data_IF_693225342309
#
_entry.id   IF_693225342309
#
_cell.length_a   1.000
_cell.length_b   1.000
_cell.length_c   1.000
_cell.angle_alpha   90.00
_cell.angle_beta   90.00
_cell.angle_gamma   90.00
#
_symmetry.space_group_name_H-M   'P 1'
#
loop_
_entity.id
_entity.type
_entity.pdbx_description
1 polymer ?
#
# COMPACT_ATOMS: atom_id res chain seq x y z
N UNK A 1 -24.83 -19.26 22.86
CA UNK A 1 -25.15 -18.83 21.94
C UNK A 1 -24.65 -18.58 20.85
N UNK A 2 -24.79 -19.57 19.81
CA UNK A 2 -23.63 -19.04 18.55
C UNK A 2 -23.70 -17.65 18.41
N UNK A 3 -22.67 -17.43 18.18
CA UNK A 3 -22.47 -15.84 17.56
C UNK A 3 -22.81 -15.98 16.25
N UNK A 4 -23.26 -14.33 16.14
CA UNK A 4 -23.90 -14.56 14.27
C UNK A 4 -22.11 -14.24 13.38
N UNK A 5 -22.17 -14.39 12.21
CA UNK A 5 -21.14 -14.66 11.23
C UNK A 5 -20.65 -13.11 10.88
N UNK A 6 -19.54 -12.70 11.22
CA UNK A 6 -19.25 -11.55 10.93
C UNK A 6 -19.20 -11.10 9.33
N UNK A 7 -19.85 -10.16 9.32
CA UNK A 7 -19.81 -9.67 8.31
C UNK A 7 -18.87 -8.58 7.40
N UNK A 8 -18.52 -9.16 6.14
CA UNK A 8 -17.18 -8.13 5.81
C UNK A 8 -17.40 -7.74 4.58
N UNK A 9 -17.11 -5.67 4.82
CA UNK A 9 -17.11 -5.41 3.16
C UNK A 9 -15.43 -4.70 2.68
N UNK A 10 -15.44 -4.38 1.82
CA UNK A 10 -14.68 -4.46 1.14
C UNK A 10 -14.64 -2.60 0.49
N UNK A 11 -14.06 -1.98 1.06
CA UNK A 11 -14.13 -0.45 0.60
C UNK A 11 -13.25 -0.56 -0.62
N UNK A 12 -13.31 -0.92 -2.19
CA UNK A 12 -12.80 -0.28 -3.08
C UNK A 12 -12.66 -1.84 -3.54
N UNK A 13 -12.11 -1.12 -5.07
CA UNK A 13 -12.83 -2.25 -6.43
C UNK A 13 -11.84 -2.14 -6.97
N UNK A 14 -10.52 -1.07 -7.10
CA UNK A 14 -9.40 -1.47 -7.95
C UNK A 14 -8.66 -2.73 -8.04
N UNK A 15 -7.49 -3.08 -8.42
CA UNK A 15 -6.55 -4.03 -9.29
C UNK A 15 -6.83 -5.09 -7.91
N UNK A 16 -5.79 -4.42 -6.57
CA UNK A 16 -5.49 -5.31 -5.68
C UNK A 16 -6.62 -5.38 -4.79
N UNK A 17 -7.68 -4.48 -4.37
CA UNK A 17 -8.87 -4.91 -3.89
C UNK A 17 -9.94 -5.89 -4.66
N UNK A 18 -9.77 -6.11 -6.06
CA UNK A 18 -10.13 -7.21 -6.57
C UNK A 18 -9.57 -8.46 -5.96
N UNK A 19 -8.23 -8.30 -6.77
CA UNK A 19 -7.27 -9.34 -5.76
C UNK A 19 -7.60 -10.17 -4.56
N UNK A 20 -7.84 -9.38 -3.49
CA UNK A 20 -8.27 -9.45 -2.28
C UNK A 20 -9.85 -9.97 -2.22
N UNK A 21 -11.08 -9.54 -2.65
CA UNK A 21 -11.95 -10.02 -3.22
C UNK A 21 -12.45 -11.56 -3.32
N UNK A 22 -11.37 -11.80 -4.35
CA UNK A 22 -11.45 -13.46 -4.57
C UNK A 22 -10.65 -14.30 -3.51
N UNK A 23 -9.36 -13.73 -2.64
CA UNK A 23 -9.41 -14.59 -1.70
C UNK A 23 -10.67 -14.72 -0.52
N UNK A 24 -10.89 -13.22 -0.04
CA UNK A 24 -12.16 -13.46 1.31
C UNK A 24 -12.99 -13.79 0.68
N UNK A 25 -13.87 -13.67 -0.51
CA UNK A 25 -14.72 -14.67 -1.17
C UNK A 25 -14.67 -16.38 -0.83
N UNK A 26 -13.77 -16.65 -1.05
CA UNK A 26 -13.01 -17.93 -1.28
C UNK A 26 -13.19 -18.50 0.08
N UNK A 27 -12.69 -17.98 1.35
CA UNK A 27 -12.35 -17.99 2.45
C UNK A 27 -13.47 -17.86 2.92
N UNK A 28 -14.39 -17.49 3.00
CA UNK A 28 -15.52 -17.40 3.89
C UNK A 28 -16.67 -18.00 3.47
N UNK A 29 -16.60 -18.96 3.23
CA UNK A 29 -17.12 -20.44 2.11
C UNK A 29 -16.64 -21.64 3.10
N UNK A 30 -15.44 -21.42 3.52
CA UNK A 30 -14.79 -22.47 4.29
C UNK A 30 -15.48 -22.57 6.01
N UNK A 31 -15.42 -20.83 6.09
CA UNK A 31 -15.26 -20.84 7.82
C UNK A 31 -16.12 -20.13 7.94
N UNK A 32 -17.06 -20.58 9.13
CA UNK A 32 -18.05 -20.48 9.56
C UNK A 32 -18.04 -19.29 10.69
N UNK A 33 -17.42 -19.24 10.76
CA UNK A 33 -16.85 -17.60 11.84
C UNK A 33 -17.26 -16.04 10.49
N UNK A 34 -17.27 -15.95 9.40
CA UNK A 34 -17.71 -15.14 8.50
C UNK A 34 -19.03 -15.69 7.86
N UNK A 35 -19.40 -14.62 7.23
CA UNK A 35 -20.71 -14.38 7.07
C UNK A 35 -21.04 -14.89 5.20
N UNK A 36 -20.80 -15.55 4.38
CA UNK A 36 -20.82 -16.48 3.12
C UNK A 36 -20.95 -15.05 2.17
N UNK A 37 -21.35 -14.14 2.49
CA UNK A 37 -21.48 -13.12 1.44
C UNK A 37 -20.63 -11.86 1.74
N UNK A 38 -19.61 -11.97 0.75
CA UNK A 38 -19.27 -10.39 1.31
C UNK A 38 -19.34 -9.29 0.17
N UNK A 39 -19.20 -8.14 0.74
CA UNK A 39 -20.00 -6.74 -0.17
C UNK A 39 -18.78 -5.80 -0.54
N UNK A 40 -18.60 -5.78 -1.65
CA UNK A 40 -17.63 -4.90 -2.39
C UNK A 40 -18.46 -3.82 -3.01
N UNK A 41 -17.95 -2.15 -2.15
CA UNK A 41 -18.13 -1.35 -2.80
C UNK A 41 -17.06 -1.02 -3.91
N UNK A 42 -17.96 -0.58 -5.10
CA UNK A 42 -17.57 -0.37 -6.80
C UNK A 42 -17.45 0.80 -7.14
N UNK A 43 -16.99 2.03 -7.47
CA UNK A 43 -17.64 2.91 -7.92
C UNK A 43 -17.89 2.71 -9.03
N UNK A 44 -19.36 3.09 -9.40
CA UNK A 44 -20.43 3.12 -10.82
C UNK A 44 -19.21 3.62 -11.91
N UNK A 45 -18.79 2.69 -12.69
CA UNK A 45 -18.73 3.37 -14.58
C UNK A 45 -18.99 2.43 -15.63
N UNK A 46 -18.74 2.64 -16.67
CA UNK A 46 -19.11 1.96 -17.93
C UNK A 46 -17.73 1.57 -18.51
N UNK A 47 -17.98 0.29 -18.95
CA UNK A 47 -17.20 -0.34 -19.71
C UNK A 47 -18.05 -1.19 -20.62
N UNK A 48 -17.55 -0.99 -21.91
CA UNK A 48 -18.32 -1.09 -23.40
C UNK A 48 -19.72 -0.86 -23.43
N UNK A 49 -20.09 0.06 -22.88
CA UNK A 49 -21.80 0.29 -22.73
C UNK A 49 -22.42 -0.64 -21.54
N UNK A 50 -22.01 -1.57 -20.98
CA UNK A 50 -22.44 -2.06 -19.68
C UNK A 50 -21.82 -1.16 -18.40
N UNK A 51 -22.58 -1.11 -17.43
CA UNK A 51 -21.92 -0.76 -16.13
C UNK A 51 -20.96 -1.73 -15.52
N UNK A 52 -19.88 -1.69 -14.81
CA UNK A 52 -18.85 -2.97 -14.04
C UNK A 52 -19.82 -3.01 -13.08
N UNK A 53 -20.78 -2.46 -12.23
CA UNK A 53 -21.21 -3.37 -11.78
C UNK A 53 -22.34 -4.47 -11.42
N UNK A 54 -22.72 -4.26 -12.68
CA UNK A 54 -23.86 -5.38 -13.55
C UNK A 54 -22.38 -6.45 -13.56
N UNK A 55 -21.75 -6.22 -14.54
CA UNK A 55 -19.98 -7.69 -15.29
C UNK A 55 -19.78 -8.16 -13.47
N UNK A 56 -19.63 -7.24 -12.77
CA UNK A 56 -19.18 -8.15 -11.59
C UNK A 56 -20.12 -8.77 -10.72
N UNK A 57 -21.50 -8.46 -11.04
CA UNK A 57 -22.69 -8.93 -10.14
C UNK A 57 -23.25 -10.56 -10.90
N UNK A 58 -22.84 -10.29 -12.17
CA UNK A 58 -23.31 -11.28 -13.73
C UNK A 58 -22.04 -11.85 -13.92
N UNK A 59 -21.30 -11.43 -14.48
CA UNK A 59 -20.12 -12.21 -15.14
C UNK A 59 -19.12 -12.62 -14.05
N UNK A 60 -19.15 -12.12 -13.10
CA UNK A 60 -18.34 -12.65 -12.27
C UNK A 60 -17.12 -12.03 -11.72
N UNK A 61 -16.76 -10.80 -12.89
CA UNK A 61 -15.30 -10.27 -13.07
C UNK A 61 -14.96 -8.81 -13.15
N UNK A 62 -14.07 -8.38 -12.83
CA UNK A 62 -13.37 -7.39 -12.64
C UNK A 62 -12.74 -7.16 -14.13
N UNK A 63 -13.23 -6.72 -15.08
CA UNK A 63 -12.84 -6.68 -16.51
C UNK A 63 -12.27 -5.41 -16.76
N UNK A 64 -12.24 -4.31 -15.90
CA UNK A 64 -11.37 -3.13 -16.28
C UNK A 64 -10.14 -3.01 -15.11
N UNK A 65 -10.31 -3.45 -14.22
CA UNK A 65 -9.20 -4.03 -12.92
C UNK A 65 -8.49 -4.86 -12.21
N UNK A 66 -8.95 -6.37 -12.74
CA UNK A 66 -8.34 -7.46 -12.96
C UNK A 66 -9.18 -8.50 -14.37
N UNK A 67 -9.03 -7.99 -15.17
CA UNK A 67 -9.55 -8.74 -16.42
C UNK A 67 -8.30 -10.38 -16.00
N UNK A 68 -9.34 -11.26 -16.88
CA UNK A 68 -8.77 -12.99 -16.64
C UNK A 68 -8.91 -13.25 -15.51
N UNK A 69 -9.41 -12.99 -14.45
CA UNK A 69 -9.50 -13.80 -13.36
C UNK A 69 -11.24 -13.72 -12.90
N UNK A 70 -11.47 -14.64 -12.36
CA UNK A 70 -12.98 -14.93 -11.88
C UNK A 70 -13.34 -14.41 -10.49
N UNK A 71 -14.05 -13.80 -10.36
CA UNK A 71 -14.53 -13.46 -8.73
C UNK A 71 -15.57 -14.65 -8.20
N UNK A 72 -15.45 -15.17 -6.70
CA UNK A 72 -16.24 -15.63 -6.31
C UNK A 72 -17.90 -15.55 -6.51
N UNK A 73 -19.07 -15.88 -6.44
CA UNK A 73 -20.07 -15.68 -6.84
C UNK A 73 -20.79 -15.02 -5.47
N UNK A 74 -20.09 -14.91 -4.52
CA UNK A 74 -20.06 -14.51 -3.10
C UNK A 74 -20.04 -13.29 -2.56
N UNK A 75 -19.10 -12.69 -3.85
CA UNK A 75 -18.39 -11.23 -3.83
C UNK A 75 -19.75 -10.66 -4.49
N UNK A 76 -20.51 -9.25 -3.76
CA UNK A 76 -21.48 -8.94 -4.15
C UNK A 76 -21.00 -7.37 -4.34
N UNK A 77 -21.09 -6.59 -5.68
CA UNK A 77 -20.63 -5.44 -6.31
C UNK A 77 -22.18 -4.75 -5.50
N UNK A 78 -21.90 -3.39 -4.70
CA UNK A 78 -22.59 -2.29 -4.17
C UNK A 78 -22.16 -1.33 -4.58
N UNK A 79 -23.02 -0.34 -5.36
CA UNK A 79 -22.34 0.68 -5.89
C UNK A 79 -22.71 2.03 -4.84
N UNK A 80 -23.76 1.82 -3.70
CA UNK A 80 -23.85 2.53 -2.81
C UNK A 80 -22.83 2.24 -1.61
N UNK A 81 -21.68 3.72 -1.24
CA UNK A 81 -20.78 3.44 -0.02
C UNK A 81 -21.18 2.95 1.27
N UNK A 82 -22.78 3.69 1.51
CA UNK A 82 -23.04 4.08 3.14
C UNK A 82 -23.99 2.61 3.13
N UNK A 83 -24.34 2.06 1.79
CA UNK A 83 -25.42 0.60 2.07
C UNK A 83 -24.26 -0.57 1.87
N UNK A 84 -22.98 -0.46 1.28
CA UNK A 84 -22.05 -1.16 1.51
C UNK A 84 -21.05 -1.75 2.96
N UNK A 85 -21.10 -0.75 3.59
CA UNK A 85 -20.85 -0.78 5.01
C UNK A 85 -21.71 -0.44 6.71
N UNK A 86 -22.88 -0.70 6.07
CA UNK A 86 -24.23 -0.26 7.13
C UNK A 86 -23.75 -1.42 8.11
N UNK A 87 -23.72 -2.56 7.34
CA UNK A 87 -23.55 -3.83 8.60
C UNK A 87 -22.41 -4.63 8.95
N UNK A 88 -21.42 -3.89 8.40
CA UNK A 88 -20.10 -4.58 8.68
C UNK A 88 -19.89 -4.64 9.67
N UNK A 89 -18.45 -5.56 9.92
CA UNK A 89 -18.13 -5.97 11.04
C UNK A 89 -17.03 -6.21 10.80
N UNK A 90 -16.32 -6.38 9.76
CA UNK A 90 -15.17 -6.00 9.16
C UNK A 90 -14.45 -5.06 8.09
N UNK A 91 -13.89 -4.17 7.74
CA UNK A 91 -13.70 -3.34 6.69
C UNK A 91 -12.16 -3.44 6.44
N UNK A 92 -12.35 -3.16 4.82
CA UNK A 92 -11.69 -3.60 4.34
C UNK A 92 -10.68 -2.53 3.22
N UNK A 93 -9.80 -1.59 3.59
CA UNK A 93 -9.89 -0.47 2.93
C UNK A 93 -8.65 -0.75 1.79
N UNK A 94 -9.08 -0.29 1.08
CA UNK A 94 -8.10 -0.54 -0.10
C UNK A 94 -8.30 0.26 -1.76
N UNK A 95 -8.34 1.91 -1.44
CA UNK A 95 -8.56 2.79 -2.35
C UNK A 95 -7.15 3.71 -2.18
N UNK A 96 -7.37 4.52 -3.41
CA UNK A 96 -6.13 5.76 -3.32
C UNK A 96 -5.78 6.59 -2.17
N UNK A 97 -4.92 6.44 -1.76
CA UNK A 97 -4.93 7.35 -0.36
C UNK A 97 -5.28 8.99 -0.23
N UNK A 98 -5.25 9.66 -1.62
CA UNK A 98 -6.06 10.66 -1.68
C UNK A 98 -8.03 10.96 -1.39
N UNK A 99 -8.48 9.69 -1.86
CA UNK A 99 -9.86 9.26 -1.06
C UNK A 99 -9.90 8.63 0.27
N UNK A 100 -8.98 8.58 1.04
CA UNK A 100 -9.59 7.95 2.59
C UNK A 100 -10.14 9.39 3.27
N UNK A 101 -9.66 10.37 3.53
CA UNK A 101 -10.62 11.54 4.07
C UNK A 101 -11.86 11.43 3.24
N UNK A 102 -12.60 12.00 2.23
CA UNK A 102 -13.87 11.78 2.12
C UNK A 102 -14.61 10.93 2.19
N UNK A 103 -14.20 9.34 2.61
CA UNK A 103 -14.91 8.01 2.56
C UNK A 103 -14.86 8.03 3.66
N UNK A 104 -14.43 8.45 4.52
CA UNK A 104 -14.62 8.00 6.05
C UNK A 104 -14.89 9.50 6.47
N UNK A 105 -15.36 10.32 5.97
CA UNK A 105 -16.50 11.48 6.20
C UNK A 105 -17.62 10.74 6.04
N UNK A 106 -17.87 10.30 5.03
CA UNK A 106 -18.98 9.75 4.43
C UNK A 106 -19.78 8.61 5.14
N UNK A 107 -19.02 7.90 5.44
CA UNK A 107 -19.22 6.64 5.99
C UNK A 107 -18.99 6.59 7.61
N UNK A 108 -18.81 7.70 8.37
CA UNK A 108 -19.15 7.99 9.73
C UNK A 108 -19.95 7.82 10.29
N UNK A 109 -19.93 7.00 11.29
CA UNK A 109 -21.02 6.87 11.74
C UNK A 109 -22.04 5.92 11.64
N UNK A 110 -21.68 5.18 10.54
CA UNK A 110 -22.78 4.81 9.74
C UNK A 110 -22.47 2.75 9.84
N UNK A 111 -21.62 2.86 10.20
CA UNK A 111 -21.01 1.27 10.74
C UNK A 111 -21.24 0.75 12.49
N UNK A 112 -21.31 -0.45 12.47
CA UNK A 112 -21.37 -0.95 13.25
C UNK A 112 -20.25 -0.15 14.59
N UNK A 113 -21.01 -0.65 15.66
CA UNK A 113 -19.82 -0.25 17.50
C UNK A 113 -19.22 -1.58 16.94
N UNK A 114 -18.21 -1.51 17.54
CA UNK A 114 -16.91 -2.53 17.25
C UNK A 114 -16.37 -3.25 16.12
N UNK A 115 -16.97 -2.31 15.15
CA UNK A 115 -16.81 -2.66 13.98
C UNK A 115 -15.17 -2.53 13.64
N UNK A 116 -14.52 -3.83 13.29
CA UNK A 116 -12.46 -3.53 12.89
C UNK A 116 -12.58 -3.27 11.35
N UNK A 117 -11.35 -2.64 11.08
CA UNK A 117 -10.95 -2.11 9.90
C UNK A 117 -9.22 -2.49 10.08
N UNK A 118 -9.14 -3.24 8.41
CA UNK A 118 -7.79 -3.25 7.72
C UNK A 118 -7.40 -2.23 6.73
N UNK A 119 -5.87 -2.00 6.64
CA UNK A 119 -6.05 -0.92 5.39
C UNK A 119 -4.62 -1.72 4.58
N UNK A 120 -5.15 -1.42 3.49
CA UNK A 120 -4.25 -1.93 2.62
C UNK A 120 -3.57 -0.92 1.96
N UNK A 121 -3.38 0.33 2.45
CA UNK A 121 -3.81 1.61 1.13
C UNK A 121 -1.60 1.92 1.36
N UNK A 122 -1.09 2.20 0.84
CA UNK A 122 -0.15 2.37 0.59
C UNK A 122 0.18 4.14 0.34
N UNK A 123 0.47 4.62 1.71
CA UNK A 123 0.90 5.95 1.54
C UNK A 123 0.97 6.71 3.02
N UNK A 124 1.06 7.66 3.26
CA UNK A 124 1.16 8.69 4.36
C UNK A 124 0.50 9.69 3.64
N UNK A 125 0.29 11.00 4.96
CA UNK A 125 0.01 12.03 4.80
C UNK A 125 0.23 12.98 5.58
N UNK A 126 0.52 14.20 5.38
CA UNK A 126 1.11 15.53 6.06
C UNK A 126 0.24 15.93 7.10
N UNK A 127 0.26 16.03 8.32
CA UNK A 127 -0.70 16.66 9.72
C UNK A 127 -0.18 17.77 9.72
N UNK A 128 -0.59 18.67 10.92
CA UNK A 128 -0.02 19.62 11.86
C UNK A 128 0.94 19.26 12.67
N UNK A 129 1.44 18.18 12.91
CA UNK A 129 2.77 17.59 13.44
C UNK A 129 3.70 16.51 13.03
N UNK A 130 3.49 16.90 11.34
CA UNK A 130 4.73 16.37 10.54
C UNK A 130 3.58 15.09 9.95
N UNK A 131 4.38 13.46 10.09
CA UNK A 131 3.72 12.80 9.58
C UNK A 131 2.05 12.36 9.76
N UNK A 132 1.85 11.72 9.16
CA UNK A 132 -0.24 11.34 9.83
C UNK A 132 0.09 10.50 8.90
N UNK A 133 -0.30 9.31 9.57
CA UNK A 133 -0.16 7.24 8.99
C UNK A 133 -1.88 7.23 8.35
N UNK A 134 -1.93 6.83 7.48
CA UNK A 134 -3.44 6.51 6.60
C UNK A 134 -4.37 5.35 7.62
N UNK A 135 -3.93 5.05 8.39
CA UNK A 135 -4.72 3.94 9.69
C UNK A 135 -4.67 4.73 10.87
N UNK A 136 -3.97 5.64 11.12
CA UNK A 136 -4.72 6.84 12.06
C UNK A 136 -5.97 7.78 11.79
N UNK A 137 -5.95 8.56 10.39
CA UNK A 137 -7.10 8.96 9.76
C UNK A 137 -8.45 8.30 9.79
N UNK A 138 -7.94 7.16 9.07
CA UNK A 138 -9.19 6.41 9.76
C UNK A 138 -9.89 5.49 11.09
N UNK A 139 -8.80 5.84 11.94
CA UNK A 139 -9.44 5.46 13.28
C UNK A 139 -10.00 6.67 14.10
N UNK A 140 -8.92 7.73 13.73
CA UNK A 140 -9.86 9.18 14.20
C UNK A 140 -11.50 9.28 14.03
N UNK A 141 -11.26 9.08 12.38
CA UNK A 141 -12.67 9.18 11.66
C UNK A 141 -13.61 8.54 11.85
N UNK A 142 -13.58 7.78 11.77
CA UNK A 142 -14.79 5.96 12.13
C UNK A 142 -14.90 5.65 13.72
N UNK A 143 -13.71 5.79 14.35
CA UNK A 143 -13.71 5.46 15.51
C UNK A 143 -13.63 3.85 15.51
N UNK A 144 -12.94 3.12 15.02
CA UNK A 144 -12.80 1.90 15.11
C UNK A 144 -11.24 1.60 15.59
N UNK A 145 -10.60 0.46 15.41
CA UNK A 145 -9.48 -0.10 15.32
C UNK A 145 -9.37 -0.52 14.02
N UNK A 146 -7.90 -0.17 13.91
CA UNK A 146 -7.35 -0.76 12.34
C UNK A 146 -6.16 -1.51 12.43
N UNK A 147 -6.48 -2.29 11.79
CA UNK A 147 -4.95 -3.12 11.46
C UNK A 147 -4.23 -3.03 9.53
N UNK A 148 -3.00 -3.04 9.71
CA UNK A 148 -2.52 -2.71 8.61
C UNK A 148 -1.88 -3.88 7.98
N UNK A 149 -1.90 -3.85 6.48
CA UNK A 149 -1.65 -4.99 5.72
C UNK A 149 -1.04 -4.79 4.51
N UNK A 150 0.67 -4.97 4.47
CA UNK A 150 1.86 -4.48 3.87
C UNK A 150 2.57 -5.79 3.21
N UNK A 151 2.98 -6.01 2.09
CA UNK A 151 3.97 -7.07 1.98
C UNK A 151 4.37 -7.33 0.07
N UNK A 152 5.01 -7.82 -0.70
CA UNK A 152 5.68 -8.56 -1.60
C UNK A 152 4.45 -8.82 -2.34
N UNK A 153 3.36 -8.17 -3.11
CA UNK A 153 1.91 -8.90 -3.59
C UNK A 153 1.53 -7.63 -4.80
N UNK A 154 2.24 -8.61 -5.38
CA UNK A 154 1.29 -8.24 -7.33
C UNK A 154 -0.12 -8.57 -7.11
N UNK A 155 -1.10 -7.56 -7.79
CA UNK A 155 -2.74 -7.79 -7.60
C UNK A 155 -2.74 -8.96 -8.73
N UNK A 156 -1.99 -9.05 -9.39
CA UNK A 156 -2.18 -10.03 -10.91
C UNK A 156 -1.83 -11.44 -10.44
N UNK A 157 -0.63 -11.27 -9.81
CA UNK A 157 0.13 -12.68 -9.17
C UNK A 157 -0.74 -13.11 -8.25
N UNK A 158 -1.49 -12.45 -7.32
CA UNK A 158 -2.22 -13.09 -6.07
C UNK A 158 -3.26 -13.73 -6.52
N UNK A 159 -4.10 -13.26 -7.38
CA UNK A 159 -5.22 -13.38 -8.36
C UNK A 159 -5.02 -15.11 -8.43
N UNK A 160 -4.00 -15.15 -9.48
CA UNK A 160 -3.57 -15.71 -10.42
C UNK A 160 -2.92 -17.16 -9.00
N UNK A 161 -2.97 -17.11 -8.22
CA UNK A 161 -2.45 -17.96 -6.48
C UNK A 161 -1.26 -18.33 -6.78
N UNK A 162 -0.33 -17.13 -6.83
CA UNK A 162 1.42 -17.47 -7.33
C UNK A 162 1.47 -17.10 -5.93
N UNK A 163 2.77 -18.36 -5.28
CA UNK A 163 2.98 -17.89 -3.96
C UNK A 163 3.35 -16.68 -3.81
N UNK A 164 3.16 -16.16 -2.26
CA UNK A 164 3.36 -14.83 -1.68
C UNK A 164 3.57 -14.73 -0.37
N UNK A 165 4.15 -13.49 0.42
CA UNK A 165 3.96 -13.62 1.87
C UNK A 165 3.57 -12.12 2.32
N UNK A 166 3.00 -11.53 3.10
CA UNK A 166 2.36 -10.65 3.61
C UNK A 166 2.86 -10.28 5.18
N UNK A 167 2.69 -9.07 5.38
CA UNK A 167 3.04 -8.68 6.93
C UNK A 167 1.49 -7.78 7.60
N UNK A 168 0.41 -8.43 8.20
CA UNK A 168 0.04 -7.38 8.88
C UNK A 168 0.08 -6.97 10.37
N UNK A 169 0.16 -6.08 10.37
CA UNK A 169 1.03 -5.04 11.71
C UNK A 169 -0.52 -4.92 12.36
N UNK A 170 -0.64 -5.06 13.55
CA UNK A 170 -2.29 -4.99 14.49
C UNK A 170 -1.46 -4.48 15.82
N UNK A 171 -2.04 -3.27 16.62
CA UNK A 171 -1.46 -2.93 18.16
C UNK A 171 -2.47 -3.77 19.00
N UNK A 172 -3.59 -4.72 18.32
CA UNK A 172 -4.30 -5.41 18.82
C UNK A 172 -4.00 -7.03 18.32
N UNK A 173 -3.85 -7.82 18.76
CA UNK A 173 -2.79 -8.90 18.15
C UNK A 173 -3.95 -9.49 17.94
N UNK A 174 -4.84 -9.75 18.60
CA UNK A 174 -6.30 -10.34 18.60
C UNK A 174 -7.20 -10.41 17.04
N UNK A 175 -7.07 -8.78 16.57
CA UNK A 175 -7.71 -8.71 15.30
C UNK A 175 -6.67 -8.47 14.36
N UNK A 176 -5.12 -8.90 14.66
CA UNK A 176 -4.79 -9.09 13.41
C UNK A 176 -4.49 -11.02 12.98
N UNK A 177 -4.66 -11.28 14.46
CA UNK A 177 -5.49 -12.68 13.69
C UNK A 177 -5.94 -13.12 13.14
N UNK A 178 -7.60 -12.05 13.90
CA UNK A 178 -8.87 -12.48 12.94
C UNK A 178 -8.43 -11.92 11.43
N UNK A 179 -8.14 -10.95 11.22
CA UNK A 179 -7.86 -10.51 9.81
C UNK A 179 -6.79 -12.14 9.18
N UNK A 180 -6.12 -12.27 9.35
CA UNK A 180 -4.95 -13.34 9.14
C UNK A 180 -5.73 -14.61 8.75
N UNK A 181 -6.89 -14.72 9.82
CA UNK A 181 -7.90 -15.81 9.14
C UNK A 181 -8.33 -15.93 8.11
N UNK A 182 -9.04 -14.86 7.98
CA UNK A 182 -10.19 -13.86 7.12
C UNK A 182 -9.18 -14.18 5.75
N UNK A 183 -7.63 -14.04 5.30
CA UNK A 183 -6.85 -13.43 4.17
C UNK A 183 -6.15 -14.82 3.56
N UNK A 184 -5.45 -15.25 4.89
CA UNK A 184 -4.29 -16.20 4.55
C UNK A 184 -5.18 -17.30 3.91
N UNK A 185 -4.41 -18.21 3.01
CA UNK A 185 -4.30 -19.17 1.51
C UNK A 185 -2.95 -19.93 1.96
N UNK A 186 -2.79 -21.28 1.73
CA UNK A 186 -1.80 -22.08 1.26
C UNK A 186 -0.60 -20.94 0.20
N UNK A 187 -1.01 -20.35 -0.96
CA UNK A 187 -0.10 -19.25 -1.50
C UNK A 187 -0.07 -17.99 -1.07
N UNK A 188 -0.90 -17.49 0.28
CA UNK A 188 -1.15 -16.58 0.52
C UNK A 188 -0.56 -16.39 1.97
N UNK A 189 0.50 -16.51 2.58
CA UNK A 189 1.15 -16.58 3.79
C UNK A 189 1.62 -15.22 4.53
N UNK A 190 1.02 -15.11 6.28
CA UNK A 190 0.38 -13.79 6.89
C UNK A 190 0.90 -14.25 7.91
N UNK A 191 1.79 -12.95 8.10
CA UNK A 191 2.66 -13.11 9.37
C UNK A 191 2.34 -11.90 10.21
N UNK A 192 1.57 -12.33 11.42
CA UNK A 192 1.46 -10.67 12.04
C UNK A 192 2.09 -10.67 13.37
N UNK A 193 2.30 -8.95 13.21
CA UNK A 193 3.18 -8.29 14.27
C UNK A 193 2.56 -7.34 15.25
N UNK A 194 2.99 -6.59 16.07
CA UNK A 194 2.91 -5.64 16.82
C UNK A 194 3.10 -4.31 16.32
N UNK A 195 3.60 -3.96 15.24
CA UNK A 195 4.50 -2.92 14.92
C UNK A 195 3.96 -2.70 13.66
N UNK A 196 2.45 -1.89 13.85
CA UNK A 196 1.37 -1.26 12.45
C UNK A 196 1.91 -0.57 12.14
N UNK A 197 2.23 1.03 12.69
CA UNK A 197 3.25 1.83 12.65
C UNK A 197 4.24 1.53 11.67
N UNK A 198 4.99 0.76 11.58
CA UNK A 198 6.18 0.79 11.04
C UNK A 198 6.30 -0.54 9.92
N UNK A 199 4.87 -1.42 9.79
CA UNK A 199 4.12 -2.27 8.90
C UNK A 199 3.97 -1.35 7.81
N UNK A 200 2.93 -0.01 8.09
CA UNK A 200 2.64 0.64 7.12
C UNK A 200 3.04 1.89 6.54
N UNK A 201 4.51 2.33 7.48
CA UNK A 201 5.51 3.01 6.79
C UNK A 201 6.72 2.17 5.35
N UNK A 202 6.58 1.46 5.98
CA UNK A 202 7.36 0.60 4.35
C UNK A 202 6.56 0.24 3.32
N UNK A 203 5.55 0.08 3.44
CA UNK A 203 4.27 -0.04 2.30
C UNK A 203 4.29 1.69 1.42
N UNK A 204 4.84 2.68 2.12
CA UNK A 204 5.01 3.93 1.53
C UNK A 204 6.38 4.62 0.95
N UNK A 205 7.49 4.30 2.12
CA UNK A 205 8.75 4.31 1.76
C UNK A 205 9.30 3.52 0.83
N UNK A 206 9.15 2.59 0.91
CA UNK A 206 10.20 1.79 -0.66
C UNK A 206 9.47 2.43 -1.88
N UNK A 207 8.72 3.32 -2.11
CA UNK A 207 8.39 3.80 -3.48
C UNK A 207 10.04 4.37 -4.08
N UNK A 208 9.79 5.38 -2.37
CA UNK A 208 11.36 6.77 -2.80
C UNK A 208 13.03 5.86 -3.13
N UNK A 209 12.84 4.38 -2.00
CA UNK A 209 14.17 3.82 -2.54
C UNK A 209 13.95 3.16 -4.01
N UNK A 210 12.84 2.72 -4.39
CA UNK A 210 12.85 2.24 -6.11
C UNK A 210 12.41 3.69 -6.69
N UNK A 211 12.21 4.23 -6.73
CA UNK A 211 12.65 5.55 -7.47
C UNK A 211 14.64 5.06 -7.90
N UNK A 212 15.16 5.44 -7.09
CA UNK A 212 16.65 5.43 -6.60
C UNK A 212 17.62 4.47 -7.35
N UNK A 213 16.78 3.51 -6.84
CA UNK A 213 17.16 2.12 -7.68
C UNK A 213 16.62 2.79 -9.55
N UNK A 214 15.65 3.34 -9.80
CA UNK A 214 15.51 3.66 -11.19
C UNK A 214 16.94 3.82 -11.77
N UNK A 215 16.79 5.19 -11.03
CA UNK A 215 18.45 6.09 -11.21
C UNK A 215 19.02 5.57 -11.75
N UNK A 216 19.54 4.37 -10.37
CA UNK A 216 20.82 3.53 -11.13
C UNK A 216 20.48 2.78 -12.22
N UNK A 217 19.75 2.36 -12.78
CA UNK A 217 19.45 1.40 -13.88
C UNK A 217 20.02 2.37 -15.16
N UNK A 218 19.18 4.02 -14.88
CA UNK A 218 19.13 4.72 -15.86
C UNK A 218 20.57 5.12 -16.08
N UNK A 219 21.11 5.13 -15.45
CA UNK A 219 22.76 5.33 -15.39
C UNK A 219 23.31 4.68 -15.72
N UNK A 220 23.19 3.27 -15.66
CA UNK A 220 23.87 1.82 -15.91
C UNK A 220 25.11 1.32 -14.91
N UNK A 221 24.60 1.65 -13.90
CA UNK A 221 25.69 2.03 -12.29
C UNK A 221 26.12 0.50 -12.29
N UNK A 222 25.42 -0.39 -12.84
CA UNK A 222 25.74 -1.90 -12.04
C UNK A 222 24.75 -2.33 -10.81
N UNK A 223 24.82 -3.76 -10.70
CA UNK A 223 24.37 -4.61 -9.66
C UNK A 223 24.92 -4.08 -7.91
N UNK A 224 25.54 -3.63 -8.39
CA UNK A 224 26.66 -3.35 -6.66
C UNK A 224 25.88 -2.13 -6.07
N UNK A 225 25.89 -1.10 -7.17
CA UNK A 225 24.94 0.01 -6.57
C UNK A 225 23.90 0.19 -6.61
N UNK A 226 23.39 -0.73 -7.23
CA UNK A 226 21.84 -0.80 -6.60
C UNK A 226 21.41 -1.69 -5.74
N UNK A 227 22.05 -2.69 -5.52
CA UNK A 227 22.01 -3.73 -4.21
C UNK A 227 22.20 -1.97 -2.94
N UNK A 228 23.76 -1.80 -3.27
CA UNK A 228 23.86 -0.69 -2.45
C UNK A 228 22.93 0.44 -1.84
N UNK A 229 21.65 1.06 -3.13
CA UNK A 229 20.78 1.75 -2.91
C UNK A 229 20.07 1.10 -1.97
N UNK A 230 19.36 0.08 -2.59
CA UNK A 230 18.42 -0.90 -1.79
C UNK A 230 18.95 -1.18 0.15
N UNK A 231 19.61 -1.60 0.19
CA UNK A 231 20.52 -1.72 1.86
C UNK A 231 20.40 -0.26 1.75
N UNK A 232 20.89 1.02 1.88
CA UNK A 232 20.99 2.12 2.41
C UNK A 232 19.50 2.81 2.64
N UNK A 233 18.61 2.16 1.50
CA UNK A 233 17.24 3.05 1.26
C UNK A 233 16.26 2.34 2.75
N UNK A 234 16.49 0.58 2.84
CA UNK A 234 16.14 0.13 3.80
C UNK A 234 16.46 0.31 5.27
N UNK A 235 18.12 1.08 5.61
CA UNK A 235 18.33 1.48 6.66
C UNK A 235 17.61 2.84 7.06
N UNK A 236 17.52 3.79 6.08
CA UNK A 236 16.86 4.90 6.15
C UNK A 236 15.41 4.82 6.15
N UNK A 237 14.67 3.76 5.68
CA UNK A 237 13.48 3.19 6.17
C UNK A 237 12.96 3.29 8.17
N UNK A 238 14.39 2.30 8.28
CA UNK A 238 14.52 1.80 9.47
C UNK A 238 14.69 3.30 10.57
N UNK A 239 15.24 3.94 10.26
CA UNK A 239 15.78 5.23 11.08
C UNK A 239 14.09 6.33 11.10
N UNK A 240 14.22 6.70 9.49
CA UNK A 240 12.54 7.24 9.42
C UNK A 240 11.16 6.68 10.62
N UNK A 241 11.15 5.41 10.45
CA UNK A 241 10.22 4.53 11.17
C UNK A 241 10.86 4.88 12.89
N UNK A 242 11.79 4.83 13.23
CA UNK A 242 12.43 4.94 14.69
C UNK A 242 12.16 6.57 15.22
N UNK A 243 11.91 7.42 14.37
CA UNK A 243 12.01 8.62 14.90
C UNK A 243 10.46 8.86 14.72
N UNK A 244 9.58 8.68 13.70
CA UNK A 244 8.46 9.04 13.35
C UNK A 244 7.13 8.36 14.23
N UNK A 245 7.46 6.77 14.63
CA UNK A 245 6.26 5.69 15.04
C UNK A 245 6.13 5.89 16.47
N UNK A 246 5.16 5.61 17.18
CA UNK A 246 5.09 5.66 18.52
C UNK A 246 5.35 4.31 18.71
N UNK A 247 6.21 4.35 19.81
CA UNK A 247 6.35 2.96 20.45
C UNK A 247 8.10 2.43 20.22
N UNK A 248 8.22 1.06 19.98
CA UNK A 248 9.55 0.62 19.87
C UNK A 248 9.20 -0.26 18.00
N UNK A 249 10.21 0.07 17.54
CA UNK A 249 10.55 -0.35 15.91
C UNK A 249 11.35 -1.08 16.24
N UNK A 250 11.33 -2.59 16.11
CA UNK A 250 12.62 -3.62 15.78
C UNK A 250 12.80 -3.47 14.38
N UNK A 251 14.33 -3.69 14.52
CA UNK A 251 14.71 -4.46 12.42
C UNK A 251 13.82 -5.74 12.20
N UNK A 252 13.92 -6.39 12.84
CA UNK A 252 12.67 -7.52 12.64
C UNK A 252 11.99 -7.49 11.92
N UNK A 253 10.91 -6.68 11.88
CA UNK A 253 9.75 -6.20 11.10
C UNK A 253 10.15 -5.38 9.75
N UNK A 254 11.66 -4.81 9.61
CA UNK A 254 11.63 -4.81 8.35
C UNK A 254 12.27 -5.80 7.31
N UNK A 255 12.51 -7.29 8.08
CA UNK A 255 13.29 -8.25 7.58
C UNK A 255 12.11 -9.00 7.15
N UNK A 256 10.16 -8.78 7.70
CA UNK A 256 9.10 -9.72 7.27
C UNK A 256 9.02 -9.08 5.42
N UNK A 257 7.67 -9.65 5.10
CA UNK A 257 7.68 -9.17 3.40
C UNK A 257 7.18 -7.67 3.33
N UNK A 258 6.70 -6.84 4.39
CA UNK A 258 6.22 -5.73 4.45
C UNK A 258 7.42 -4.93 4.41
N UNK A 259 8.46 -4.80 4.33
CA UNK A 259 10.39 -4.63 4.71
C UNK A 259 10.79 -4.77 3.21
N UNK A 260 11.62 -5.97 3.46
CA UNK A 260 12.87 -6.18 2.69
C UNK A 260 12.39 -7.08 1.36
N UNK A 261 11.56 -7.63 1.29
CA UNK A 261 10.61 -8.68 -0.04
C UNK A 261 10.22 -7.77 -0.20
N UNK A 262 9.09 -6.33 0.05
CA UNK A 262 8.41 -5.41 -0.71
C UNK A 262 9.69 -4.88 -1.49
N UNK A 263 10.50 -4.20 -0.88
CA UNK A 263 11.31 -3.26 -1.33
C UNK A 263 12.08 -4.10 -2.61
N UNK A 264 12.55 -5.36 -2.02
CA UNK A 264 13.52 -5.94 -3.20
C UNK A 264 12.62 -6.17 -4.73
N UNK A 265 11.30 -6.23 -4.47
CA UNK A 265 10.24 -6.34 -5.72
C UNK A 265 10.05 -5.37 -6.40
N UNK A 266 9.94 -4.09 -5.43
CA UNK A 266 9.24 -2.64 -5.99
C UNK A 266 10.28 -1.95 -6.37
N UNK A 267 11.81 -2.47 -5.96
CA UNK A 267 13.48 -1.91 -7.06
C UNK A 267 13.53 -2.72 -8.41
N UNK A 268 13.05 -3.75 -7.99
CA UNK A 268 13.46 -4.94 -9.50
C UNK A 268 12.30 -4.50 -10.69
N UNK A 269 10.77 -4.55 -10.33
CA UNK A 269 9.70 -4.58 -10.96
C UNK A 269 8.62 -3.50 -11.17
N UNK A 270 8.41 -2.69 -10.20
CA UNK A 270 7.89 -1.54 -10.04
C UNK A 270 7.47 -0.57 -10.86
N UNK A 271 6.08 -0.01 -11.12
CA UNK A 271 6.71 1.34 -12.01
C UNK A 271 7.22 2.40 -11.73
N UNK A 272 7.52 2.86 -10.43
CA UNK A 272 8.55 3.76 -9.47
C UNK A 272 10.01 3.59 -10.12
N UNK A 273 10.21 2.14 -10.27
CA UNK A 273 11.60 2.02 -11.14
C UNK A 273 11.81 1.90 -12.58
N UNK A 274 10.95 1.86 -13.33
CA UNK A 274 11.23 1.72 -14.44
C UNK A 274 10.80 3.27 -15.02
N UNK A 275 10.02 3.80 -14.74
CA UNK A 275 9.63 5.49 -14.90
C UNK A 275 10.92 6.35 -14.34
N UNK A 276 11.55 6.19 -13.47
CA UNK A 276 12.66 6.05 -12.56
C UNK A 276 14.21 6.00 -13.71
N UNK A 277 13.79 5.12 -14.01
CA UNK A 277 15.04 4.39 -15.21
C UNK A 277 15.04 5.24 -16.42
N UNK A 278 13.84 5.45 -17.17
CA UNK A 278 13.08 6.32 -18.16
C UNK A 278 13.92 7.84 -18.26
N UNK A 279 13.57 8.36 -17.05
CA UNK A 279 13.86 9.88 -16.48
C UNK A 279 15.45 9.95 -16.23
N UNK A 280 16.00 9.00 -15.77
CA UNK A 280 17.62 9.32 -15.99
C UNK A 280 18.11 8.94 -17.25
N UNK A 281 17.60 8.07 -18.36
CA UNK A 281 17.87 7.92 -19.15
C UNK A 281 17.49 8.60 -20.56
N UNK A 282 16.53 9.53 -20.63
CA UNK A 282 16.06 10.29 -21.37
C UNK A 282 15.95 11.87 -21.43
N UNK A 283 16.39 12.37 -19.86
CA UNK A 283 15.80 13.79 -19.35
C UNK A 283 14.77 14.20 -19.50
N UNK A 284 13.98 13.28 -19.68
CA UNK A 284 12.49 13.79 -19.72
C UNK A 284 11.95 14.21 -18.16
N UNK A 285 10.92 14.65 -18.45
CA UNK A 285 10.25 15.27 -17.19
C UNK A 285 9.73 13.93 -16.10
N UNK A 286 9.57 14.20 -14.65
CA UNK A 286 8.22 13.13 -14.60
C UNK A 286 7.17 13.14 -15.01
N UNK A 287 5.95 14.48 -14.96
CA UNK A 287 4.91 14.33 -15.81
C UNK A 287 5.00 14.14 -17.01
N UNK A 288 6.03 13.97 -17.95
CA UNK A 288 6.18 13.78 -19.58
C UNK A 288 5.77 12.13 -19.68
N UNK A 289 7.14 11.78 -18.93
CA UNK A 289 7.09 10.12 -18.27
C UNK A 289 5.46 9.44 -17.38
N UNK A 290 4.91 10.10 -16.90
CA UNK A 290 3.24 9.96 -16.51
C UNK A 290 2.43 9.47 -17.40
N UNK A 291 2.42 11.00 -18.21
CA UNK A 291 1.69 10.64 -19.43
C UNK A 291 1.87 9.38 -20.75
N UNK A 292 3.32 9.66 -20.86
CA UNK A 292 3.50 8.30 -22.13
C UNK A 292 3.59 7.31 -21.32
N UNK A 293 3.73 6.75 -20.23
CA UNK A 293 4.19 4.94 -19.37
C UNK A 293 2.93 5.13 -18.84
N UNK A 294 2.06 6.10 -18.28
CA UNK A 294 1.21 5.96 -17.27
C UNK A 294 -0.13 6.02 -17.46
N UNK A 295 -0.16 6.65 -18.44
CA UNK A 295 -1.90 7.65 -19.11
C UNK A 295 -2.32 8.13 -17.93
N UNK A 296 -1.14 9.41 -17.50
CA UNK A 296 -1.32 10.28 -16.92
C UNK A 296 -1.50 9.81 -15.03
N UNK A 297 -1.23 8.60 -15.16
CA UNK A 297 -1.58 8.61 -13.36
C UNK A 297 -0.23 9.12 -12.83
N UNK A 298 -0.41 9.93 -11.63
CA UNK A 298 0.83 10.36 -10.89
C UNK A 298 1.25 8.79 -10.05
N UNK A 299 2.85 8.82 -9.92
CA UNK A 299 4.03 7.77 -9.37
C UNK A 299 3.79 8.26 -8.39
N UNK A 300 3.59 7.26 -7.45
CA UNK A 300 3.62 7.40 -6.21
C UNK A 300 5.43 7.61 -5.53
N UNK A 301 6.56 7.20 -6.41
CA UNK A 301 7.82 7.53 -5.17
C UNK A 301 7.97 9.13 -5.39
N UNK A 302 8.47 9.81 -6.48
CA UNK A 302 8.24 11.03 -6.08
C UNK A 302 7.79 11.34 -5.35
N UNK A 303 6.08 11.98 -5.16
CA UNK A 303 5.24 11.97 -4.55
C UNK A 303 5.71 11.99 -2.90
N UNK A 304 5.86 10.73 -3.01
CA UNK A 304 5.92 10.42 -0.82
C UNK A 304 7.70 10.72 -0.82
N UNK A 305 8.30 10.89 -1.85
CA UNK A 305 9.69 11.55 -1.53
C UNK A 305 9.62 13.68 -0.87
N UNK A 306 8.11 13.97 -1.59
CA UNK A 306 7.61 15.33 -1.66
C UNK A 306 7.32 15.27 0.16
N UNK A 307 6.40 14.44 0.21
CA UNK A 307 5.89 14.20 1.68
C UNK A 307 7.11 14.46 2.69
N UNK A 308 7.76 13.19 2.73
CA UNK A 308 8.74 12.96 3.42
C UNK A 308 10.00 14.38 3.49
N UNK A 309 10.47 14.55 2.58
CA UNK A 309 10.89 16.11 2.24
C UNK A 309 10.34 17.32 3.20
N UNK A 310 9.03 17.33 2.85
CA UNK A 310 8.40 18.26 3.70
C UNK A 310 8.44 17.74 5.39
N UNK A 311 8.07 16.75 6.13
CA UNK A 311 8.56 16.54 7.38
C UNK A 311 9.84 16.45 8.29
N UNK A 312 10.51 15.94 6.84
CA UNK A 312 12.42 16.00 7.45
C UNK A 312 13.02 17.83 7.54
N UNK A 313 12.77 19.00 6.56
CA UNK A 313 13.12 19.89 6.31
C UNK A 313 13.05 20.90 7.48
N UNK A 314 11.58 21.10 8.18
CA UNK A 314 11.35 21.74 9.37
C UNK A 314 12.12 21.45 11.06
N UNK A 315 12.10 20.29 10.61
CA UNK A 315 12.76 19.60 11.58
C UNK A 315 14.45 19.62 11.85
N UNK A 316 15.16 19.71 10.62
CA UNK A 316 16.73 20.00 10.67
C UNK A 316 17.00 18.40 10.40
N UNK A 317 16.27 17.67 9.51
CA UNK A 317 16.51 16.03 9.51
C UNK A 317 17.53 15.79 8.12
N UNK A 318 17.21 16.62 7.05
CA UNK A 318 17.44 15.71 5.75
C UNK A 318 18.42 15.55 5.77
N UNK A 319 19.96 16.11 6.52
CA UNK A 319 21.29 15.33 6.94
C UNK A 319 20.64 13.77 6.95
N UNK A 320 20.16 13.29 7.84
CA UNK A 320 19.82 11.95 8.30
C UNK A 320 19.46 11.03 7.17
N UNK A 321 18.78 11.70 5.84
CA UNK A 321 18.06 10.68 4.95
C UNK A 321 18.65 11.24 3.91
N UNK A 322 20.03 11.16 3.75
CA UNK A 322 20.49 11.41 1.88
C UNK A 322 19.56 11.01 0.95
N UNK A 323 19.81 9.43 0.94
CA UNK A 323 18.67 8.67 0.00
C UNK A 323 17.48 9.83 -0.41
N UNK A 324 16.57 9.55 0.36
CA UNK A 324 14.94 10.32 0.44
C UNK A 324 15.52 11.94 -0.14
N UNK A 325 16.31 12.34 0.44
CA UNK A 325 16.36 13.73 0.03
C UNK A 325 16.99 14.27 -1.32
N UNK A 326 17.68 13.17 -1.98
CA UNK A 326 18.52 13.21 -3.00
C UNK A 326 17.09 12.94 -4.17
N UNK A 327 16.50 11.88 -4.02
CA UNK A 327 15.61 11.18 -4.95
C UNK A 327 14.52 12.88 -4.67
N UNK A 328 14.12 13.21 -4.08
CA UNK A 328 13.54 14.76 -3.90
C UNK A 328 13.93 15.84 -4.30
N UNK A 329 15.23 16.09 -4.30
CA UNK A 329 15.72 17.04 -5.42
C UNK A 329 16.19 16.90 -6.80
N UNK A 330 16.19 16.08 -6.75
CA UNK A 330 16.64 15.10 -8.52
C UNK A 330 14.86 15.37 -8.94
N UNK A 331 13.87 14.77 -8.56
CA UNK A 331 12.46 14.66 -9.13
C UNK A 331 12.12 16.75 -9.66
N UNK A 332 12.32 17.15 -8.30
CA UNK A 332 11.36 18.70 -8.19
C UNK A 332 12.41 19.10 -8.18
N UNK A 333 13.37 19.19 -7.61
CA UNK A 333 14.76 20.75 -7.96
C UNK A 333 15.83 20.72 -8.82
N UNK A 334 15.46 19.98 -9.80
CA UNK A 334 16.28 19.74 -11.23
C UNK A 334 18.04 19.58 -10.80
N UNK A 335 18.21 18.68 -9.95
CA UNK A 335 19.44 18.45 -9.53
C UNK A 335 20.04 17.34 -10.69
N UNK A 336 21.41 17.10 -10.96
CA UNK A 336 21.63 16.43 -11.65
C UNK A 336 21.38 14.77 -10.99
N UNK A 337 21.20 13.81 -11.87
CA UNK A 337 20.96 12.22 -11.51
C UNK A 337 21.97 11.49 -10.83
N UNK A 338 23.10 12.11 -11.50
CA UNK A 338 23.80 11.59 -11.18
C UNK A 338 24.78 12.21 -9.08
N UNK A 339 24.11 12.88 -9.25
CA UNK A 339 24.20 13.13 -7.67
C UNK A 339 23.24 11.77 -6.77
N UNK A 340 23.07 11.56 -6.81
CA UNK A 340 22.51 10.27 -5.93
C UNK A 340 24.12 9.16 -5.58
N UNK A 341 24.91 9.32 -6.37
CA UNK A 341 26.39 8.24 -6.41
C UNK A 341 27.01 9.13 -5.41
N UNK A 342 26.82 10.35 -5.46
CA UNK A 342 27.24 11.38 -4.05
C UNK A 342 26.65 11.19 -2.68
N UNK A 343 25.48 11.09 -2.67
CA UNK A 343 24.77 10.67 -1.31
C UNK A 343 24.94 9.10 -0.96
N UNK A 344 25.42 8.39 -1.92
CA UNK A 344 25.74 6.63 -1.48
C UNK A 344 26.94 6.66 -1.03
N UNK A 345 28.12 7.54 -1.93
CA UNK A 345 29.71 7.90 -0.77
C UNK A 345 29.33 8.46 0.71
N UNK A 346 28.96 9.16 0.52
CA UNK A 346 28.70 10.06 1.88
C UNK A 346 27.66 9.76 3.07
N UNK A 347 26.91 8.62 3.17
CA UNK A 347 25.66 8.28 3.42
C UNK A 347 26.45 8.21 5.23
N UNK A 348 25.62 8.33 6.46
CA UNK A 348 25.83 8.45 7.39
C UNK A 348 26.13 7.04 7.93
N UNK A 349 25.47 6.14 7.57
CA UNK A 349 25.72 4.38 7.69
C UNK A 349 26.95 4.06 7.82
N UNK A 350 28.14 4.69 7.17
CA UNK A 350 29.63 4.43 7.13
C UNK A 350 30.09 5.62 7.89
N UNK A 351 29.75 6.28 8.94
CA UNK A 351 30.30 7.28 9.76
C UNK A 351 29.74 6.55 11.62
#
# INVERSE_FOLDING_TARGET
MTELPLKVCIVGSGNWGSAIAKIIGNNVMKLQKFASTVKMWVFEEMVNGRKLIDIINNDHENVKYLPGHKLPDNVIAVPNLSEAVWDADLLVFVIPHQFINSICEEISGKVPKGALGISLIKGIDEGPQGLKLISDIIREKMDIDVSVLMGANTANEVAAEKFCETTIGSKVMEHGLLFKELLQTPNFRIKVVAEADAVELCGALKNIVAVGAGFCDGLHCGDNTKAAVIRLGLMEMIAFARIFCKGHVSKATFLESCGVADLITTCYAGRNRKVAEAFAATGKTIEELEKEMLNGQKLQGPQTSAEVYGILKPKGLLDKFPLFTAVYQICYEGRPVEEMLSCLQNHPEYT
#
